data_IF_278622956017
#
_entry.id   IF_278622956017
#
_cell.length_a   1.000
_cell.length_b   1.000
_cell.length_c   1.000
_cell.angle_alpha   90.00
_cell.angle_beta   90.00
_cell.angle_gamma   90.00
#
_symmetry.space_group_name_H-M   'P 1'
#
loop_
_entity.id
_entity.type
_entity.pdbx_description
1 polymer ?
#
# COMPACT_ATOMS: atom_id res chain seq x y z
N UNK A 1 22.62 -25.22 34.59
CA UNK A 1 21.51 -24.06 33.71
C UNK A 1 20.44 -24.50 34.38
N UNK A 2 19.51 -23.92 35.14
CA UNK A 2 18.63 -24.33 35.56
C UNK A 2 17.35 -24.33 34.55
N UNK A 3 16.22 -25.28 34.62
CA UNK A 3 15.36 -25.73 33.54
C UNK A 3 14.73 -24.37 33.08
N UNK A 4 14.30 -23.21 34.14
CA UNK A 4 14.01 -22.01 33.66
C UNK A 4 14.68 -20.79 32.82
N UNK A 5 15.57 -21.05 33.24
CA UNK A 5 16.89 -20.61 32.42
C UNK A 5 17.18 -20.73 31.10
N UNK A 6 16.53 -22.31 30.70
CA UNK A 6 16.83 -22.54 29.57
C UNK A 6 15.56 -22.22 28.72
N UNK A 7 14.63 -22.36 29.41
CA UNK A 7 13.59 -21.87 29.00
C UNK A 7 13.44 -20.44 28.25
N UNK A 8 14.21 -19.14 29.27
CA UNK A 8 13.90 -17.91 29.05
C UNK A 8 15.04 -17.92 28.16
N UNK A 9 16.20 -18.64 27.88
CA UNK A 9 16.83 -18.39 26.77
C UNK A 9 16.50 -18.82 25.58
N UNK A 10 15.56 -19.50 25.44
CA UNK A 10 15.28 -20.46 24.34
C UNK A 10 14.45 -19.48 23.85
N UNK A 11 13.49 -18.77 24.53
CA UNK A 11 12.20 -17.97 24.00
C UNK A 11 12.91 -16.62 23.54
N UNK A 12 13.99 -16.14 24.20
CA UNK A 12 14.97 -15.09 23.86
C UNK A 12 15.57 -15.21 22.75
N UNK A 13 16.06 -16.27 22.34
CA UNK A 13 16.72 -16.81 21.45
C UNK A 13 15.28 -16.93 20.34
N UNK A 14 13.87 -17.16 20.11
CA UNK A 14 13.37 -17.07 19.22
C UNK A 14 13.04 -15.30 18.84
N UNK A 15 12.68 -14.91 20.12
CA UNK A 15 12.23 -13.59 19.59
C UNK A 15 13.82 -12.73 19.11
N UNK A 16 14.52 -13.05 19.24
CA UNK A 16 15.98 -12.07 18.54
C UNK A 16 15.82 -12.82 17.33
N UNK A 17 15.75 -14.06 16.82
CA UNK A 17 16.08 -14.53 15.27
C UNK A 17 14.28 -14.28 14.77
N UNK A 18 13.43 -13.80 15.40
CA UNK A 18 11.98 -13.26 14.60
C UNK A 18 11.97 -12.03 14.41
N UNK A 19 13.05 -11.06 15.07
CA UNK A 19 13.36 -9.53 15.30
C UNK A 19 14.05 -9.76 13.80
N UNK A 20 15.40 -10.04 13.79
CA UNK A 20 16.07 -9.92 12.17
C UNK A 20 15.46 -10.64 11.20
N UNK A 21 14.57 -11.52 11.40
CA UNK A 21 13.95 -12.32 10.23
C UNK A 21 12.66 -11.24 9.93
N UNK A 22 12.22 -10.38 10.40
CA UNK A 22 11.16 -9.82 10.20
C UNK A 22 11.79 -8.16 9.48
N UNK A 23 12.66 -7.93 10.23
CA UNK A 23 13.33 -6.93 9.62
C UNK A 23 13.58 -6.76 8.02
N UNK A 24 14.21 -8.18 7.78
CA UNK A 24 14.85 -8.57 6.50
C UNK A 24 13.45 -9.24 5.68
N UNK A 25 11.91 -9.84 6.32
CA UNK A 25 11.32 -10.08 5.46
C UNK A 25 10.78 -8.34 5.51
N UNK A 26 10.46 -7.35 5.90
CA UNK A 26 9.68 -6.08 5.72
C UNK A 26 10.37 -5.39 4.68
N UNK A 27 11.74 -5.49 4.85
CA UNK A 27 12.72 -4.74 3.38
C UNK A 27 12.48 -5.71 2.32
N UNK A 28 12.60 -6.93 2.09
CA UNK A 28 12.22 -7.65 0.86
C UNK A 28 11.07 -6.84 0.55
N UNK A 29 10.12 -6.86 1.53
CA UNK A 29 8.43 -7.00 1.13
C UNK A 29 7.90 -5.59 0.31
N UNK A 30 8.60 -4.19 0.75
CA UNK A 30 8.94 -3.20 0.58
C UNK A 30 9.41 -2.67 -0.90
N UNK A 31 10.39 -3.40 -1.03
CA UNK A 31 11.28 -3.69 -2.33
C UNK A 31 9.88 -4.27 -3.69
N UNK A 32 9.47 -5.22 -3.01
CA UNK A 32 8.89 -5.57 -4.37
C UNK A 32 7.42 -4.53 -4.13
N UNK A 33 6.83 -4.27 -3.32
CA UNK A 33 6.22 -3.03 -3.29
C UNK A 33 6.27 -1.77 -4.67
N UNK A 34 7.36 -1.47 -4.28
CA UNK A 34 8.19 -0.15 -4.86
C UNK A 34 8.58 -0.21 -6.28
N UNK A 35 8.68 -1.81 -6.20
CA UNK A 35 9.07 -2.53 -8.24
C UNK A 35 7.64 -2.29 -8.66
N UNK A 36 6.57 -2.85 -8.10
CA UNK A 36 5.20 -3.16 -8.38
C UNK A 36 4.82 -1.68 -8.94
N UNK A 37 5.06 -0.47 -8.07
CA UNK A 37 4.69 0.91 -7.91
C UNK A 37 5.42 1.37 -9.34
N UNK A 38 6.48 1.04 -9.42
CA UNK A 38 8.07 1.75 -10.21
C UNK A 38 7.21 1.40 -12.08
N UNK A 39 7.19 -0.03 -11.75
CA UNK A 39 6.25 -0.74 -12.81
C UNK A 39 4.71 0.16 -13.22
N UNK A 40 4.32 0.12 -12.81
CA UNK A 40 3.29 0.95 -12.69
C UNK A 40 2.90 1.95 -13.19
N UNK A 41 3.72 3.10 -12.52
CA UNK A 41 4.23 4.31 -12.32
C UNK A 41 3.84 5.22 -14.26
N UNK A 42 4.36 4.67 -14.98
CA UNK A 42 4.63 5.35 -16.13
C UNK A 42 3.00 5.50 -16.90
N UNK A 43 1.79 4.60 -16.93
CA UNK A 43 0.17 4.57 -16.84
C UNK A 43 -0.24 5.76 -16.07
N UNK A 44 0.68 6.60 -14.92
CA UNK A 44 -0.18 7.93 -14.90
C UNK A 44 0.73 9.00 -14.53
N UNK A 45 2.04 8.71 -14.64
CA UNK A 45 2.81 9.86 -15.13
C UNK A 45 4.35 9.55 -14.95
N UNK A 46 5.04 10.89 -15.39
CA UNK A 46 6.99 10.45 -15.10
C UNK A 46 7.33 10.78 -13.96
N UNK A 47 8.42 10.06 -13.57
CA UNK A 47 9.23 10.40 -12.00
C UNK A 47 8.73 10.02 -10.80
N UNK A 48 9.14 9.12 -10.55
CA UNK A 48 8.86 8.67 -9.18
C UNK A 48 9.93 9.31 -7.86
N UNK A 49 9.07 10.09 -6.99
CA UNK A 49 9.59 10.57 -5.81
C UNK A 49 9.27 9.53 -4.67
N UNK A 50 9.94 9.19 -4.03
CA UNK A 50 10.06 8.05 -2.60
C UNK A 50 10.43 8.91 -1.29
N UNK A 51 9.66 9.01 -0.55
CA UNK A 51 9.56 9.16 0.92
C UNK A 51 9.33 8.12 1.96
N UNK A 52 10.72 8.11 2.89
CA UNK A 52 10.16 6.85 3.68
C UNK A 52 10.17 7.38 5.01
N UNK A 53 8.80 7.34 5.44
CA UNK A 53 8.05 7.20 6.78
C UNK A 53 8.64 5.99 7.61
N UNK A 54 9.94 6.57 8.18
CA UNK A 54 10.13 5.27 9.66
C UNK A 54 10.75 3.66 8.64
N UNK A 55 10.45 2.74 9.02
CA UNK A 55 10.68 1.71 8.63
C UNK A 55 10.07 0.42 7.86
N UNK A 56 8.55 1.18 8.39
CA UNK A 56 7.28 0.16 7.95
C UNK A 56 6.34 1.32 6.96
N UNK A 57 6.76 2.41 6.74
CA UNK A 57 5.82 3.29 5.82
C UNK A 57 6.78 4.01 4.82
N UNK A 58 6.13 4.43 3.66
CA UNK A 58 6.56 4.73 2.28
C UNK A 58 5.79 5.63 1.73
N UNK A 59 6.06 6.76 1.61
CA UNK A 59 5.06 7.39 0.29
C UNK A 59 6.02 7.72 -1.42
N UNK A 60 5.27 7.15 -1.98
CA UNK A 60 5.65 7.60 -3.48
C UNK A 60 4.84 8.59 -4.24
N UNK A 61 5.59 9.80 -4.38
CA UNK A 61 4.92 10.88 -5.29
C UNK A 61 4.97 11.16 -6.90
N UNK A 62 3.97 10.46 -7.77
CA UNK A 62 4.63 10.85 -9.36
C UNK A 62 5.08 12.30 -9.22
N UNK A 63 5.91 12.71 -10.02
CA UNK A 63 7.27 14.29 -9.65
C UNK A 63 6.30 14.67 -10.79
N UNK A 64 5.55 14.33 -12.49
CA UNK A 64 5.00 14.96 -13.28
C UNK A 64 3.86 13.88 -13.92
N UNK A 65 2.55 14.37 -13.36
CA UNK A 65 1.49 13.16 -13.54
C UNK A 65 1.29 13.55 -15.14
N UNK A 66 0.27 12.71 -15.37
CA UNK A 66 0.01 12.86 -16.94
C UNK A 66 -1.33 13.31 -16.75
N UNK A 67 -1.44 14.45 -17.59
CA UNK A 67 -3.03 14.60 -18.04
C UNK A 67 -3.84 13.98 -18.10
N UNK A 68 -5.05 14.02 -17.79
CA UNK A 68 -5.62 14.77 -16.81
C UNK A 68 -4.94 14.81 -15.51
N UNK A 69 -4.59 14.21 -14.91
CA UNK A 69 -3.93 14.51 -13.37
C UNK A 69 -2.94 15.46 -13.09
N UNK A 70 -3.56 15.99 -11.85
CA UNK A 70 -3.08 17.31 -11.18
C UNK A 70 -2.34 16.57 -10.61
N UNK A 71 -2.31 15.57 -9.81
CA UNK A 71 -1.13 14.85 -8.70
C UNK A 71 -1.59 13.70 -8.44
N UNK A 72 -0.78 12.82 -8.42
CA UNK A 72 -0.73 11.32 -7.82
C UNK A 72 0.12 11.26 -6.84
N UNK A 73 -0.05 10.72 -5.84
CA UNK A 73 0.76 9.99 -4.39
C UNK A 73 -0.25 8.71 -4.07
N UNK A 74 1.70 7.94 -3.45
CA UNK A 74 0.50 6.52 -2.58
C UNK A 74 1.23 6.68 -1.35
N UNK A 75 0.43 6.23 -0.19
CA UNK A 75 0.89 6.06 1.10
C UNK A 75 1.15 4.12 1.11
N UNK A 76 2.03 4.03 1.24
CA UNK A 76 2.55 2.05 1.22
C UNK A 76 2.48 2.53 3.10
N UNK A 77 1.81 1.31 3.78
CA UNK A 77 1.72 0.72 5.43
C UNK A 77 2.56 -0.69 5.12
N UNK A 78 2.93 -0.82 5.60
CA UNK A 78 4.05 -2.13 5.89
C UNK A 78 3.15 -2.97 7.24
N UNK A 79 2.60 -4.15 7.46
CA UNK A 79 2.70 -4.74 8.60
C UNK A 79 4.10 -5.01 9.32
N UNK A 80 4.04 -4.19 10.90
CA UNK A 80 5.01 -4.96 11.56
C UNK A 80 5.35 -6.22 11.86
N UNK A 81 6.18 -6.94 10.97
CA UNK A 81 6.85 -8.50 10.94
C UNK A 81 7.94 -8.78 11.72
N UNK A 82 8.33 -7.01 12.18
CA UNK A 82 9.43 -7.46 13.27
C UNK A 82 9.09 -7.77 14.66
N UNK A 83 7.57 -7.38 15.12
CA UNK A 83 7.23 -7.94 16.60
C UNK A 83 5.89 -8.65 16.27
N UNK A 84 6.11 -10.40 16.46
CA UNK A 84 5.45 -11.31 16.00
C UNK A 84 4.14 -11.51 16.59
N UNK A 85 3.90 -11.18 17.88
CA UNK A 85 2.57 -10.88 18.69
C UNK A 85 1.80 -9.99 17.78
N UNK A 86 2.19 -8.78 17.28
CA UNK A 86 1.55 -7.77 16.48
C UNK A 86 1.34 -8.44 15.34
N UNK A 87 2.33 -8.92 14.59
CA UNK A 87 2.15 -9.58 13.49
C UNK A 87 0.69 -10.95 13.33
N UNK A 88 0.95 -11.39 14.44
CA UNK A 88 0.02 -12.38 14.57
C UNK A 88 -1.52 -11.69 14.79
N UNK A 89 -1.48 -10.94 15.73
CA UNK A 89 -2.86 -9.89 15.96
C UNK A 89 -3.97 -9.13 14.85
N UNK A 90 -3.00 -8.37 13.96
CA UNK A 90 -2.95 -8.33 13.03
C UNK A 90 -3.55 -9.07 11.82
N UNK A 91 -2.82 -10.23 11.79
CA UNK A 91 -3.26 -11.08 10.78
C UNK A 91 -5.13 -12.07 11.45
N UNK A 92 -5.28 -12.13 12.75
CA UNK A 92 -6.21 -12.46 12.65
C UNK A 92 -7.28 -11.56 12.67
N UNK A 93 -6.82 -10.16 12.91
CA UNK A 93 -7.85 -8.79 12.24
C UNK A 93 -8.42 -8.90 11.05
N UNK A 94 -7.29 -10.00 9.87
CA UNK A 94 -7.37 -9.59 8.71
C UNK A 94 -6.76 -8.58 8.39
N UNK A 95 -6.22 -7.79 8.65
CA UNK A 95 -5.48 -6.50 8.71
C UNK A 95 -4.19 -6.79 7.94
N UNK A 96 -3.49 -6.67 6.62
CA UNK A 96 -2.53 -6.73 5.51
C UNK A 96 -1.73 -5.54 5.30
N UNK A 97 -0.82 -5.47 4.55
CA UNK A 97 0.11 -3.69 4.05
C UNK A 97 -1.58 -3.28 3.58
N UNK A 98 -1.50 -2.17 3.81
CA UNK A 98 -2.29 -1.28 3.39
C UNK A 98 -1.51 -0.28 2.04
N UNK A 99 -2.22 -0.34 1.25
CA UNK A 99 -1.54 0.68 0.29
C UNK A 99 -2.91 1.83 -0.28
N UNK A 100 -2.62 3.06 0.13
CA UNK A 100 -3.46 4.21 -0.09
C UNK A 100 -3.15 4.94 -1.17
N UNK A 101 -3.86 5.08 -2.15
CA UNK A 101 -3.94 5.73 -3.65
C UNK A 101 -4.45 7.27 -3.53
N UNK A 102 -3.90 8.18 -3.77
CA UNK A 102 -4.91 9.57 -3.55
C UNK A 102 -4.41 10.23 -4.97
N UNK A 103 -5.35 10.41 -5.72
CA UNK A 103 -5.04 11.11 -7.44
C UNK A 103 -6.46 11.83 -7.02
N UNK A 104 -5.56 13.68 -8.04
CA UNK A 104 -6.06 14.95 -7.76
C UNK A 104 -6.21 14.93 -9.60
N UNK A 105 -6.99 15.71 -9.59
CA UNK A 105 -7.97 15.65 -11.14
C UNK A 105 -7.98 17.39 -11.67
N UNK A 106 -7.58 17.50 -12.53
CA UNK A 106 -7.17 19.27 -13.12
C UNK A 106 -8.83 19.68 -13.03
N UNK A 107 -9.83 18.56 -12.96
CA UNK A 107 -11.59 18.84 -13.31
C UNK A 107 -12.28 17.77 -12.51
N UNK A 108 -13.04 17.71 -11.71
CA UNK A 108 -13.70 16.71 -11.35
C UNK A 108 -14.21 15.57 -12.44
N UNK A 109 -13.98 14.46 -12.07
CA UNK A 109 -14.71 12.80 -13.09
C UNK A 109 -16.20 13.32 -13.16
N UNK A 110 -16.52 13.01 -14.15
CA UNK A 110 -18.46 12.94 -14.15
C UNK A 110 -19.22 11.70 -13.39
N UNK A 111 -18.51 11.03 -12.86
CA UNK A 111 -19.10 9.62 -12.08
C UNK A 111 -19.51 10.65 -10.53
N UNK A 112 -20.24 11.41 -10.93
CA UNK A 112 -21.24 12.09 -9.59
C UNK A 112 -21.84 10.89 -8.69
N UNK A 113 -21.28 9.38 -8.37
CA UNK A 113 -21.70 8.11 -7.65
C UNK A 113 -20.25 8.03 -7.00
N UNK A 114 -20.65 7.51 -5.61
CA UNK A 114 -19.35 7.06 -4.97
C UNK A 114 -19.41 5.82 -5.32
N UNK A 115 -17.67 5.71 -5.31
CA UNK A 115 -17.70 4.35 -5.65
C UNK A 115 -17.14 3.13 -4.47
N UNK A 116 -18.05 2.01 -5.03
CA UNK A 116 -18.39 1.12 -4.41
C UNK A 116 -16.92 -0.26 -4.62
N UNK A 117 -16.14 -0.38 -3.71
CA UNK A 117 -15.30 -1.45 -3.70
C UNK A 117 -15.32 -2.27 -4.53
N UNK A 118 -16.43 -3.16 -4.03
CA UNK A 118 -17.32 -4.32 -4.52
C UNK A 118 -16.92 -4.34 -5.75
N UNK A 119 -17.73 -3.32 -6.50
CA UNK A 119 -18.01 -2.90 -8.08
C UNK A 119 -16.91 -2.74 -9.38
N UNK A 120 -16.07 -2.15 -8.26
CA UNK A 120 -14.19 -1.88 -8.86
C UNK A 120 -13.89 -3.55 -8.99
N UNK A 121 -13.98 -4.71 -8.59
CA UNK A 121 -13.31 -5.80 -8.98
C UNK A 121 -11.70 -6.03 -8.86
N UNK A 122 -11.10 -5.22 -7.97
CA UNK A 122 -10.02 -4.87 -7.59
C UNK A 122 -9.86 -5.92 -6.25
N UNK A 123 -9.08 -6.73 -6.21
CA UNK A 123 -8.99 -7.88 -4.95
C UNK A 123 -8.03 -6.96 -3.70
N UNK A 124 -9.01 -6.90 -3.35
CA UNK A 124 -7.97 -6.26 -2.01
C UNK A 124 -8.28 -4.76 -1.66
N UNK A 125 -9.25 -3.81 -2.47
CA UNK A 125 -9.55 -2.87 -2.17
C UNK A 125 -11.04 -2.68 -1.32
N UNK A 126 -10.52 -1.95 -0.28
CA UNK A 126 -11.19 -2.03 0.79
C UNK A 126 -12.20 -0.72 1.18
N UNK A 127 -11.35 0.48 0.53
CA UNK A 127 -12.68 1.43 -0.13
C UNK A 127 -11.99 2.13 -1.21
N UNK A 128 -12.82 2.85 -1.36
CA UNK A 128 -12.60 3.94 -2.24
C UNK A 128 -13.51 5.03 -2.48
N UNK A 129 -13.11 6.58 -2.08
CA UNK A 129 -13.80 7.68 -1.97
C UNK A 129 -13.31 8.53 -2.85
N UNK A 130 -14.30 9.21 -3.31
CA UNK A 130 -14.44 10.51 -4.63
C UNK A 130 -14.66 11.23 -3.88
N UNK A 131 -14.54 12.61 -3.85
CA UNK A 131 -14.74 14.17 -3.72
C UNK A 131 -14.34 14.72 -4.97
N UNK A 132 -15.66 15.46 -4.90
CA UNK A 132 -15.87 17.30 -6.05
C UNK A 132 -15.06 18.31 -5.87
N UNK A 133 -14.93 18.41 -4.77
CA UNK A 133 -14.09 19.92 -4.29
C UNK A 133 -13.06 19.84 -3.04
N UNK A 134 -11.97 19.10 -3.25
CA UNK A 134 -11.26 19.80 -4.59
C UNK A 134 -10.94 18.37 -5.19
N UNK A 135 -11.03 18.18 -6.46
CA UNK A 135 -11.94 16.99 -7.59
C UNK A 135 -10.37 15.95 -6.66
N UNK A 136 -10.71 14.91 -6.19
CA UNK A 136 -9.74 14.25 -5.74
C UNK A 136 -10.33 12.48 -5.69
N UNK A 137 -9.88 11.73 -6.32
CA UNK A 137 -10.02 10.36 -5.72
C UNK A 137 -9.00 9.43 -5.15
N UNK A 138 -9.23 8.84 -3.77
CA UNK A 138 -8.58 8.37 -2.69
C UNK A 138 -9.25 6.47 -2.45
N UNK A 139 -8.18 5.89 -2.97
CA UNK A 139 -8.28 4.04 -2.90
C UNK A 139 -7.75 3.55 -2.28
N UNK A 140 -7.72 2.91 -0.81
CA UNK A 140 -7.30 2.06 -0.41
C UNK A 140 -7.43 0.95 -0.25
N UNK A 141 -6.63 0.31 -0.74
CA UNK A 141 -6.15 -1.61 -1.17
C UNK A 141 -5.36 -1.71 -0.22
N UNK A 142 -5.53 -2.92 0.41
CA UNK A 142 -4.92 -4.27 0.95
C UNK A 142 -4.37 -5.83 0.39
N UNK A 143 -2.95 -5.18 0.78
CA UNK A 143 -2.12 -6.09 0.04
C UNK A 143 -1.50 -7.12 0.07
N UNK A 144 -2.08 -8.30 0.42
CA UNK A 144 -1.23 -9.45 0.96
C UNK A 144 0.05 -9.78 -0.33
N UNK A 145 1.36 -10.77 0.19
CA UNK A 145 2.17 -11.67 -0.48
C UNK A 145 1.57 -11.51 -2.10
N UNK A 146 1.74 -11.86 -2.56
CA UNK A 146 1.47 -12.29 -4.36
C UNK A 146 -0.24 -11.43 -4.73
N UNK A 147 -0.65 -10.39 -3.87
CA UNK A 147 -1.86 -9.45 -4.29
C UNK A 147 -0.70 -8.00 -5.11
N UNK A 148 0.02 -8.21 -5.59
CA UNK A 148 0.47 -6.60 -6.25
C UNK A 148 -0.08 -6.35 -7.39
N UNK A 149 -1.01 -6.89 -7.71
CA UNK A 149 -1.51 -7.12 -9.25
C UNK A 149 -2.77 -5.74 -8.77
N UNK A 150 -2.97 -5.67 -7.65
CA UNK A 150 -4.20 -4.69 -7.44
C UNK A 150 -3.43 -3.10 -7.72
N UNK A 151 -1.94 -2.91 -7.43
CA UNK A 151 -1.67 -1.87 -7.64
C UNK A 151 -1.97 -1.58 -9.10
N UNK A 152 -1.36 -2.12 -9.93
CA UNK A 152 -1.68 -1.35 -11.60
C UNK A 152 -3.11 -1.60 -12.10
N UNK A 153 -4.34 -2.68 -11.48
CA UNK A 153 -5.31 -2.37 -11.83
C UNK A 153 -5.88 -1.22 -11.46
N UNK A 154 -5.69 -0.83 -9.79
CA UNK A 154 -5.71 0.72 -9.31
C UNK A 154 -5.60 1.53 -10.36
N UNK A 155 -4.69 1.83 -10.47
CA UNK A 155 -3.65 3.10 -11.38
C UNK A 155 -4.56 2.66 -12.72
N UNK A 156 -4.54 1.96 -13.50
CA UNK A 156 -5.91 2.02 -14.87
C UNK A 156 -7.39 2.14 -14.19
N UNK A 157 -7.55 1.77 -13.34
CA UNK A 157 -8.85 2.92 -12.79
C UNK A 157 -9.05 4.02 -12.89
N UNK A 158 -8.54 4.50 -11.68
CA UNK A 158 -8.28 5.67 -11.62
C UNK A 158 -7.74 6.91 -13.05
N UNK A 159 -7.00 5.81 -14.09
CA UNK A 159 -6.75 6.72 -15.53
C UNK A 159 -8.26 6.18 -16.36
N UNK A 160 -9.27 5.19 -16.36
CA UNK A 160 -9.95 5.20 -16.99
C UNK A 160 -11.11 6.66 -16.38
N UNK A 161 -10.98 6.49 -15.20
CA UNK A 161 -11.93 7.81 -14.64
C UNK A 161 -11.30 9.09 -14.99
N UNK A 162 -10.06 8.91 -14.92
CA UNK A 162 -9.63 10.55 -15.75
C UNK A 162 -9.90 11.07 -17.73
N UNK A 163 -10.66 9.66 -18.23
CA UNK A 163 -10.39 9.70 -19.62
C UNK A 163 -12.09 9.89 -19.53
N UNK A 164 -12.71 9.03 -18.82
CA UNK A 164 -14.20 9.13 -18.90
C UNK A 164 -14.53 10.48 -18.62
N UNK A 165 -14.37 11.30 -20.03
CA UNK A 165 -14.90 12.89 -20.06
C UNK A 165 -16.47 12.90 -20.48
#
# INVERSE_FOLDING_TARGET
>A
MEVEQIVVLAVAGVFFVWYFAGLWLNRRRSAQLLRAIRQAIGSVGSGAIVRWHGRSAFEVAVAEPAAPLAGFRLLCLLEPRDFPLALAWNRLRGRRDQVLIHAQFTRPPRTGRQLDPAECGIRGLTAAALSASPPHVTLTLQVGVGGEEAIPQSFALVRRMAEQR
#
